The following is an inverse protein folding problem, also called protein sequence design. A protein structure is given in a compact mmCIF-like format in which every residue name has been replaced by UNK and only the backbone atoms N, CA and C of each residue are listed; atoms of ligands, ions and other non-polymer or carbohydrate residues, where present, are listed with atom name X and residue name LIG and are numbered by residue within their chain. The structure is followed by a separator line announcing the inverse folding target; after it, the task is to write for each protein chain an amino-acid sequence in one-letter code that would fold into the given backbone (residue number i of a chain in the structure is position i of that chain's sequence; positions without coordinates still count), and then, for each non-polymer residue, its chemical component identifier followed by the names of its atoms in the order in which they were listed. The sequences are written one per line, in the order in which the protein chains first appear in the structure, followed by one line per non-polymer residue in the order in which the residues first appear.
data_IF_571078706507
#
_entry.id   IF_571078706507
#
_cell.length_a   1.000
_cell.length_b   1.000
_cell.length_c   1.000
_cell.angle_alpha   90.00
_cell.angle_beta   90.00
_cell.angle_gamma   90.00
#
_symmetry.space_group_name_H-M   'P 1'
#
loop_
_entity.id
_entity.type
_entity.pdbx_description
1 polymer ?
#
# COMPACT_ATOMS: atom_id res chain seq x y z
N UNK A 1 4.13 8.79 23.22
CA UNK A 1 5.37 8.17 22.78
C UNK A 1 6.14 9.02 21.62
N UNK A 2 7.06 9.27 21.74
CA UNK A 2 7.76 10.28 20.70
C UNK A 2 8.58 9.90 19.82
N UNK A 3 7.68 9.21 18.86
CA UNK A 3 8.17 8.57 17.13
C UNK A 3 8.75 9.43 16.19
N UNK A 4 10.24 9.97 16.47
CA UNK A 4 10.51 10.52 15.19
C UNK A 4 11.10 10.14 14.09
N UNK A 5 10.82 10.35 12.96
CA UNK A 5 10.69 10.34 11.64
C UNK A 5 11.46 11.19 11.25
N UNK A 6 12.16 10.73 9.97
CA UNK A 6 13.32 11.52 8.97
C UNK A 6 12.38 11.02 7.58
N UNK A 7 12.90 11.92 6.63
CA UNK A 7 12.88 11.53 5.33
C UNK A 7 14.04 10.94 4.05
N UNK A 8 13.28 10.22 3.70
CA UNK A 8 14.17 9.48 2.62
C UNK A 8 14.74 10.16 1.40
N UNK A 9 15.87 10.07 0.69
CA UNK A 9 16.04 11.49 -0.19
C UNK A 9 15.29 11.06 -1.33
N UNK A 10 14.35 9.51 -2.05
CA UNK A 10 13.35 9.55 -2.85
C UNK A 10 12.15 10.18 -2.48
N UNK A 11 11.89 10.15 -1.48
CA UNK A 11 10.99 11.08 -0.01
C UNK A 11 11.25 12.83 -0.42
N UNK A 12 12.58 13.33 -0.32
CA UNK A 12 12.50 14.56 -0.54
C UNK A 12 12.27 15.11 -2.07
N UNK A 13 12.66 14.21 -3.17
CA UNK A 13 12.14 14.58 -4.44
C UNK A 13 10.77 14.69 -4.68
N UNK A 14 10.06 13.87 -4.05
CA UNK A 14 8.46 14.28 -4.06
C UNK A 14 8.39 15.26 -3.79
N UNK A 15 8.51 15.42 -2.17
CA UNK A 15 7.91 16.84 -1.84
C UNK A 15 8.74 18.29 -2.22
N UNK A 16 9.97 17.88 -3.10
CA UNK A 16 10.41 19.17 -3.83
C UNK A 16 9.56 19.40 -4.79
N UNK A 17 9.57 18.03 -5.27
CA UNK A 17 8.11 18.82 -6.88
C UNK A 17 7.05 19.01 -6.51
N UNK A 18 6.24 18.61 -5.05
CA UNK A 18 4.70 18.99 -5.00
C UNK A 18 4.90 20.67 -4.56
N UNK A 19 5.89 20.99 -3.62
CA UNK A 19 6.06 22.26 -3.27
C UNK A 19 6.60 23.25 -4.61
N UNK A 20 7.12 22.95 -5.12
CA UNK A 20 7.01 23.97 -6.53
C UNK A 20 5.91 24.21 -7.54
N UNK A 21 5.19 22.88 -7.82
CA UNK A 21 3.90 22.98 -7.99
C UNK A 21 3.12 24.37 -7.39
N UNK A 22 3.26 24.38 -5.84
CA UNK A 22 2.84 25.51 -5.38
C UNK A 22 3.41 26.57 -5.47
N UNK A 23 4.46 26.86 -5.99
CA UNK A 23 5.37 27.96 -6.34
C UNK A 23 6.05 28.31 -4.76
N UNK A 24 6.20 27.29 -3.65
CA UNK A 24 6.39 27.50 -2.93
C UNK A 24 8.33 27.15 -2.64
N UNK A 25 9.02 28.54 -2.02
CA UNK A 25 10.36 27.87 -1.50
C UNK A 25 10.44 26.77 -0.61
N UNK A 26 11.81 25.85 -0.30
CA UNK A 26 12.09 25.39 0.68
C UNK A 26 11.62 25.52 2.02
N UNK A 27 11.45 26.66 2.26
CA UNK A 27 11.41 27.70 3.64
C UNK A 27 10.30 28.57 3.60
N UNK A 28 9.34 28.06 2.32
CA UNK A 28 8.34 29.49 2.67
C UNK A 28 7.39 29.47 3.65
N UNK A 29 7.22 30.64 3.84
CA UNK A 29 6.26 31.06 5.21
C UNK A 29 4.98 30.76 5.04
N UNK A 30 4.00 30.46 3.95
CA UNK A 30 3.13 30.44 3.61
C UNK A 30 3.25 28.42 3.80
N UNK A 31 4.18 27.73 3.50
CA UNK A 31 4.47 25.91 4.10
C UNK A 31 4.68 26.70 5.30
N UNK A 32 5.15 27.02 6.25
CA UNK A 32 5.31 26.60 7.70
C UNK A 32 4.08 26.88 8.15
N UNK A 33 3.28 28.02 8.04
CA UNK A 33 1.94 28.49 8.22
C UNK A 33 0.82 27.28 7.96
N UNK A 34 0.72 26.75 6.93
CA UNK A 34 0.32 25.40 6.39
C UNK A 34 0.79 24.32 7.40
N UNK A 35 1.53 23.85 7.38
CA UNK A 35 2.17 22.48 8.35
C UNK A 35 2.15 23.10 9.93
N UNK A 36 1.97 24.37 10.02
CA UNK A 36 1.84 24.85 11.84
C UNK A 36 3.13 24.18 12.55
N UNK A 37 4.27 24.78 11.49
CA UNK A 37 5.69 24.66 11.62
C UNK A 37 6.54 25.59 11.40
N UNK A 38 7.78 25.20 12.28
CA UNK A 38 8.86 26.38 12.06
C UNK A 38 9.70 26.17 11.21
N UNK A 39 10.59 27.33 10.74
CA UNK A 39 11.26 27.15 9.18
C UNK A 39 12.71 26.60 9.24
N UNK A 40 12.98 26.50 10.87
CA UNK A 40 14.22 25.70 12.00
C UNK A 40 13.70 24.20 11.44
N UNK A 41 12.14 23.74 11.56
CA UNK A 41 11.87 22.57 11.17
C UNK A 41 11.39 22.08 9.21
N UNK A 42 12.01 22.71 9.15
CA UNK A 42 11.99 22.43 7.78
C UNK A 42 12.54 22.55 7.36
N UNK A 43 13.99 23.07 7.91
CA UNK A 43 15.47 22.95 7.48
C UNK A 43 15.62 21.39 8.16
N UNK A 44 15.43 21.11 9.41
CA UNK A 44 15.76 19.81 9.94
C UNK A 44 15.58 18.67 8.79
N UNK A 45 14.25 18.65 8.47
CA UNK A 45 13.07 17.92 7.31
C UNK A 45 14.17 17.78 6.17
N UNK A 46 14.24 18.98 5.29
CA UNK A 46 15.56 18.96 4.67
C UNK A 46 16.88 18.00 4.28
N UNK A 47 17.33 18.14 5.78
CA UNK A 47 18.30 17.72 6.19
C UNK A 47 18.53 16.78 6.39
N UNK A 48 17.25 15.72 6.27
CA UNK A 48 16.83 14.20 6.90
C UNK A 48 16.97 13.95 8.23
N UNK A 49 17.02 15.01 9.31
CA UNK A 49 17.31 14.44 10.75
C UNK A 49 15.82 14.22 10.89
N UNK A 50 15.87 13.59 11.98
CA UNK A 50 14.51 13.55 12.62
C UNK A 50 13.53 14.18 13.42
N UNK A 51 12.43 14.14 12.76
CA UNK A 51 11.13 15.33 13.55
C UNK A 51 10.76 14.31 14.37
N UNK A 52 9.74 14.96 14.91
CA UNK A 52 8.17 14.49 15.76
C UNK A 52 7.27 14.08 13.92
N UNK A 53 6.69 12.42 14.17
CA UNK A 53 5.81 12.45 13.31
C UNK A 53 4.87 13.26 12.65
N UNK A 54 3.78 13.62 14.15
CA UNK A 54 2.44 14.43 13.83
C UNK A 54 3.51 15.91 12.48
N UNK A 55 4.69 15.97 13.04
CA UNK A 55 5.12 17.45 12.27
C UNK A 55 5.20 16.87 11.05
N UNK A 56 5.93 15.85 10.74
CA UNK A 56 6.65 15.02 9.48
C UNK A 56 5.30 15.29 8.44
N UNK A 57 4.24 15.05 8.91
CA UNK A 57 2.96 14.42 8.43
C UNK A 57 2.13 15.58 7.82
N UNK A 58 2.07 16.25 8.77
CA UNK A 58 1.77 18.45 8.58
C UNK A 58 2.48 18.78 7.29
N UNK A 59 3.97 18.17 7.40
CA UNK A 59 4.54 19.23 6.43
C UNK A 59 4.19 18.54 4.98
N UNK A 60 4.27 16.90 4.89
CA UNK A 60 3.67 16.24 3.71
C UNK A 60 2.71 16.71 3.66
N UNK A 61 1.40 16.89 4.61
CA UNK A 61 -0.05 16.81 3.57
C UNK A 61 -0.14 18.42 2.91
N UNK A 62 1.03 19.30 3.58
CA UNK A 62 0.48 20.96 3.45
C UNK A 62 1.10 20.86 1.52
N UNK A 63 1.72 19.71 1.53
CA UNK A 63 2.23 19.92 0.29
C UNK A 63 1.49 19.11 -0.77
N UNK A 64 0.21 18.27 -0.26
CA UNK A 64 -0.40 16.79 -0.75
C UNK A 64 0.15 15.84 -0.81
N UNK A 65 1.27 15.95 -0.15
CA UNK A 65 2.29 14.06 -0.79
C UNK A 65 1.82 13.64 0.39
N UNK A 66 1.44 12.25 0.21
CA UNK A 66 1.36 11.21 1.44
C UNK A 66 3.04 10.65 2.33
N UNK A 67 2.76 10.89 3.20
CA UNK A 67 3.76 10.83 4.27
C UNK A 67 4.72 9.73 4.15
N UNK A 68 3.83 8.29 3.60
CA UNK A 68 4.02 7.46 4.24
C UNK A 68 5.24 6.83 3.00
N UNK A 69 5.21 7.39 1.67
CA UNK A 69 5.74 7.26 0.64
C UNK A 69 7.36 8.24 0.61
N UNK A 70 7.24 9.49 1.67
CA UNK A 70 8.31 10.33 1.97
C UNK A 70 9.03 10.09 2.86
N UNK A 71 8.83 9.16 4.22
CA UNK A 71 9.53 8.59 5.10
C UNK A 71 10.37 7.53 5.12
N UNK A 72 11.60 7.42 5.85
CA UNK A 72 12.82 6.15 5.31
C UNK A 72 12.51 5.81 6.38
N UNK A 73 12.28 4.14 5.75
CA UNK A 73 11.96 3.18 6.63
C UNK A 73 12.76 2.54 7.78
N UNK A 74 12.41 2.26 8.06
CA UNK A 74 13.21 1.97 9.70
C UNK A 74 14.60 1.28 9.79
N UNK A 75 15.85 1.47 9.38
CA UNK A 75 16.53 0.59 9.64
C UNK A 75 17.47 0.28 10.80
N UNK A 76 16.61 -0.09 11.34
CA UNK A 76 16.55 -1.13 13.33
C UNK A 76 16.38 -2.44 12.84
N UNK A 77 17.57 -3.29 12.14
CA UNK A 77 18.63 -4.48 12.70
C UNK A 77 19.27 -4.97 11.70
N UNK A 78 20.36 -3.80 11.55
CA UNK A 78 21.30 -3.98 10.64
C UNK A 78 22.62 -4.53 10.79
N UNK A 79 22.53 -4.36 12.15
CA UNK A 79 24.07 -3.85 13.07
C UNK A 79 24.84 -5.24 13.81
N UNK A 80 23.75 -6.43 14.18
CA UNK A 80 24.19 -7.89 14.63
C UNK A 80 23.31 -8.77 13.82
N UNK A 81 24.37 -9.44 12.54
CA UNK A 81 24.55 -10.63 12.52
C UNK A 81 26.05 -11.20 11.26
N UNK A 82 27.06 -10.57 11.52
CA UNK A 82 27.93 -11.59 10.92
C UNK A 82 27.86 -13.24 11.16
N UNK A 83 27.19 -13.96 9.79
CA UNK A 83 27.29 -15.17 9.95
C UNK A 83 26.05 -15.10 8.42
N UNK A 84 27.27 -15.07 7.47
CA UNK A 84 26.75 -16.27 6.12
C UNK A 84 25.51 -16.52 5.45
N UNK A 85 24.27 -15.63 6.00
CA UNK A 85 23.50 -15.59 5.36
C UNK A 85 22.86 -14.68 3.84
N UNK A 86 23.00 -14.67 3.45
CA UNK A 86 22.36 -13.50 2.14
C UNK A 86 21.30 -12.59 2.30
N UNK A 87 21.29 -11.44 2.46
CA UNK A 87 20.53 -10.73 2.70
C UNK A 87 19.01 -10.88 2.51
N UNK A 88 18.02 -10.94 3.48
CA UNK A 88 16.48 -11.95 2.60
C UNK A 88 15.95 -10.23 3.01
N UNK A 89 15.43 -10.71 1.29
CA UNK A 89 14.69 -9.09 1.05
C UNK A 89 14.04 -8.79 1.85
N UNK A 90 13.31 -7.83 2.59
CA UNK A 90 12.05 -7.56 2.80
C UNK A 90 11.18 -7.35 1.66
N UNK A 91 10.23 -8.28 2.20
CA UNK A 91 8.93 -8.74 1.15
C UNK A 91 7.89 -7.43 0.77
N UNK A 92 8.86 -7.14 -0.16
CA UNK A 92 8.02 -5.55 -0.87
C UNK A 92 6.32 -6.04 -0.76
N UNK A 93 4.90 -5.66 -0.15
CA UNK A 93 3.91 -6.00 0.35
C UNK A 93 3.57 -5.38 -1.58
N UNK A 94 2.84 -5.64 -2.26
CA UNK A 94 2.28 -5.68 -3.19
C UNK A 94 0.91 -5.29 -3.33
N UNK A 95 0.44 -4.28 -2.88
CA UNK A 95 -1.26 -3.58 -2.98
C UNK A 95 -1.68 -3.28 -4.30
N UNK A 96 -2.70 -3.61 -5.41
CA UNK A 96 -3.51 -3.06 -6.06
C UNK A 96 -4.61 -2.87 -5.94
N UNK A 97 -5.54 -2.03 -5.31
CA UNK A 97 -7.21 -1.54 -4.67
C UNK A 97 -7.15 -1.32 -6.09
N UNK A 98 -7.15 -1.08 -7.57
CA UNK A 98 -7.81 -0.89 -8.65
C UNK A 98 -9.00 0.47 -8.39
N UNK A 99 -9.95 -0.20 -8.70
CA UNK A 99 -11.35 0.63 -8.60
C UNK A 99 -12.42 0.04 -7.22
N UNK A 100 -11.50 -0.07 -6.16
CA UNK A 100 -12.33 -0.72 -4.50
C UNK A 100 -12.24 1.02 -4.10
N UNK A 101 -14.10 0.79 -3.62
CA UNK A 101 -14.32 2.01 -2.97
C UNK A 101 -13.98 2.48 -2.01
N UNK A 102 -13.28 3.58 -2.05
CA UNK A 102 -12.29 4.30 -0.63
C UNK A 102 -13.35 3.95 0.54
N UNK A 103 -12.64 3.52 1.57
CA UNK A 103 -13.01 4.07 2.93
C UNK A 103 -13.98 4.54 3.21
N UNK A 104 -14.90 4.84 3.55
CA UNK A 104 -15.90 5.51 4.49
C UNK A 104 -15.99 5.03 5.85
N UNK A 105 -16.50 5.91 6.62
CA UNK A 105 -17.14 5.68 8.01
C UNK A 105 -17.82 4.17 8.14
N UNK A 106 -17.39 2.80 8.76
CA UNK A 106 -17.58 1.33 8.75
C UNK A 106 -18.47 1.26 9.77
N UNK A 107 -19.87 0.88 10.30
CA UNK A 107 -20.46 0.28 11.20
C UNK A 107 -20.91 -0.73 11.15
N UNK A 108 -20.54 -1.15 12.63
CA UNK A 108 -21.84 -2.88 13.04
C UNK A 108 -20.48 -3.89 12.28
N UNK A 109 -20.84 -4.80 11.75
CA UNK A 109 -20.52 -5.93 11.22
C UNK A 109 -19.26 -6.72 11.65
N UNK A 110 -19.21 -6.86 13.01
CA UNK A 110 -18.28 -7.27 13.96
C UNK A 110 -17.97 -8.29 13.53
N UNK A 111 -19.11 -9.18 13.93
CA UNK A 111 -19.45 -10.73 13.91
C UNK A 111 -18.66 -11.18 12.25
N UNK A 112 -19.33 -10.45 11.45
CA UNK A 112 -18.94 -11.15 9.83
C UNK A 112 -17.60 -11.10 9.78
N UNK A 113 -17.20 -9.29 10.42
CA UNK A 113 -15.33 -9.80 10.02
C UNK A 113 -14.58 -10.24 10.88
N UNK A 114 -15.14 -10.85 11.91
CA UNK A 114 -14.13 -11.77 13.01
C UNK A 114 -14.33 -13.03 12.03
N UNK A 115 -15.47 -13.70 12.07
CA UNK A 115 -15.96 -14.46 11.30
C UNK A 115 -15.05 -14.93 9.97
N UNK A 116 -15.10 -13.96 8.95
CA UNK A 116 -14.45 -14.01 7.92
C UNK A 116 -12.90 -13.97 7.93
N UNK A 117 -12.33 -13.10 9.07
CA UNK A 117 -10.89 -13.64 9.62
C UNK A 117 -10.65 -14.43 9.68
N UNK A 118 -11.56 -15.34 10.90
CA UNK A 118 -11.28 -16.70 11.31
C UNK A 118 -11.18 -17.45 10.11
N UNK A 119 -11.64 -17.85 9.47
CA UNK A 119 -12.14 -18.38 7.92
C UNK A 119 -10.55 -18.13 7.40
N UNK A 120 -10.35 -17.08 6.75
CA UNK A 120 -8.95 -16.70 5.76
C UNK A 120 -8.02 -16.92 6.76
N UNK A 121 -7.55 -16.35 8.14
CA UNK A 121 -5.88 -16.67 8.90
C UNK A 121 -6.62 -18.17 9.75
N UNK A 122 -7.34 -18.62 10.09
CA UNK A 122 -7.37 -19.75 10.65
C UNK A 122 -7.51 -21.17 10.11
N UNK A 123 -8.84 -21.01 9.55
CA UNK A 123 -9.37 -22.17 8.70
C UNK A 123 -8.39 -22.61 7.55
N UNK A 124 -7.35 -21.56 7.01
CA UNK A 124 -7.05 -21.32 5.59
C UNK A 124 -8.01 -21.32 4.50
N UNK A 125 -9.57 -21.06 4.36
CA UNK A 125 -9.82 -21.08 3.39
C UNK A 125 -9.62 -20.11 2.56
N UNK A 126 -9.39 -20.93 1.14
CA UNK A 126 -8.67 -19.73 0.16
C UNK A 126 -9.73 -18.84 -1.01
N UNK A 127 -11.16 -19.27 -0.61
CA UNK A 127 -12.53 -18.38 -1.51
C UNK A 127 -13.06 -18.65 -0.31
N UNK A 128 -13.85 -17.82 -0.50
CA UNK A 128 -15.17 -17.26 0.31
C UNK A 128 -15.76 -16.22 -0.42
N UNK A 129 -17.21 -16.69 -0.48
CA UNK A 129 -18.33 -15.91 -1.35
C UNK A 129 -19.46 -15.01 -0.53
N UNK A 130 -19.33 -13.90 -0.78
CA UNK A 130 -20.16 -12.72 0.35
C UNK A 130 -21.92 -13.29 -0.63
N UNK A 131 -22.25 -13.50 0.27
CA UNK A 131 -24.32 -13.07 -0.82
C UNK A 131 -25.06 -12.55 0.49
N UNK A 132 -26.04 -11.99 -0.47
CA UNK A 132 -26.98 -11.56 0.28
C UNK A 132 -27.61 -10.08 -0.73
N UNK A 133 -28.54 -9.59 -0.14
CA UNK A 133 -29.28 -8.58 -1.35
C UNK A 133 -28.41 -7.31 -1.44
N UNK A 134 -29.15 -7.02 -2.78
CA UNK A 134 -28.38 -4.93 -3.13
C UNK A 134 -28.51 -4.31 -1.63
N UNK A 135 -27.05 -3.51 -2.36
CA UNK A 135 -27.02 -2.36 -1.27
C UNK A 135 -26.71 -2.69 0.41
N UNK A 136 -26.68 -4.20 0.63
CA UNK A 136 -26.84 -4.51 2.29
C UNK A 136 -24.90 -4.03 2.26
N UNK A 137 -24.54 -3.96 1.77
CA UNK A 137 -23.18 -3.51 2.69
C UNK A 137 -21.96 -4.45 1.86
N UNK A 138 -22.30 -5.99 1.37
CA UNK A 138 -21.26 -6.68 0.49
C UNK A 138 -19.53 -6.14 0.64
N UNK A 139 -20.05 -5.13 -0.19
CA UNK A 139 -18.75 -4.54 -1.09
C UNK A 139 -17.65 -3.58 0.15
N UNK A 140 -18.41 -3.24 0.86
CA UNK A 140 -18.44 -2.80 2.15
C UNK A 140 -17.38 -3.34 2.82
N UNK A 141 -18.06 -4.47 3.13
CA UNK A 141 -17.32 -5.90 4.34
C UNK A 141 -15.78 -5.86 3.32
N UNK A 142 -16.12 -7.06 2.49
CA UNK A 142 -14.90 -7.11 1.49
C UNK A 142 -13.71 -5.94 1.65
N UNK A 143 -14.01 -4.84 1.34
CA UNK A 143 -12.82 -3.83 1.60
C UNK A 143 -12.27 -3.69 3.06
N UNK A 144 -13.23 -3.55 3.86
CA UNK A 144 -12.76 -3.46 4.86
C UNK A 144 -11.97 -4.41 6.24
N UNK A 145 -12.75 -5.63 5.17
CA UNK A 145 -11.48 -6.73 5.42
C UNK A 145 -10.31 -6.65 4.66
N UNK A 146 -10.28 -6.44 3.90
CA UNK A 146 -9.28 -6.28 2.67
C UNK A 146 -7.83 -5.86 3.55
N UNK A 147 -8.51 -4.61 3.58
CA UNK A 147 -7.26 -3.48 4.94
C UNK A 147 -7.45 -3.96 6.25
N UNK A 148 -7.93 -4.72 6.10
CA UNK A 148 -7.56 -5.15 8.06
C UNK A 148 -6.61 -6.30 7.71
N UNK A 149 -7.07 -7.10 6.65
CA UNK A 149 -5.40 -8.24 6.67
C UNK A 149 -4.59 -7.80 5.57
N UNK A 150 -4.68 -6.84 4.99
CA UNK A 150 -3.35 -6.18 3.79
C UNK A 150 -2.07 -6.82 5.23
N UNK A 151 -1.63 -6.40 5.82
CA UNK A 151 -0.49 -7.12 6.32
C UNK A 151 -0.06 -8.30 6.89
N UNK A 152 -0.94 -9.44 6.70
CA UNK A 152 -0.91 -10.69 6.82
C UNK A 152 -0.84 -11.61 5.48
N UNK A 153 -0.89 -10.75 4.35
CA UNK A 153 -0.57 -11.44 2.60
C UNK A 153 0.52 -10.55 2.01
N UNK A 154 1.65 -11.07 1.32
CA UNK A 154 2.13 -10.78 0.25
C UNK A 154 1.89 -9.72 -1.20
N UNK A 155 0.73 -10.10 -1.50
CA UNK A 155 -0.40 -9.84 -2.48
C UNK A 155 -1.67 -9.53 -2.23
N UNK A 156 -1.75 -8.50 -2.57
CA UNK A 156 -3.22 -7.59 -2.25
C UNK A 156 -3.63 -7.06 -3.44
N UNK A 157 -4.83 -7.77 -4.40
CA UNK A 157 -5.45 -7.55 -5.33
C UNK A 157 -6.76 -7.40 -5.51
N UNK A 158 -7.37 -5.93 -5.99
CA UNK A 158 -9.16 -5.69 -6.00
C UNK A 158 -8.82 -5.69 -7.69
N UNK A 159 -10.01 -6.34 -7.82
CA UNK A 159 -10.57 -6.29 -9.83
C UNK A 159 -12.07 -6.17 -9.35
N UNK A 160 -12.88 -4.85 -10.07
CA UNK A 160 -14.38 -4.93 -10.60
C UNK A 160 -14.10 -5.62 -11.54
N UNK A 161 -15.48 -6.67 -11.87
CA UNK A 161 -15.98 -7.48 -12.99
C UNK A 161 -16.95 -7.06 -13.39
N UNK A 162 -17.80 -5.47 -12.99
CA UNK A 162 -18.43 -4.52 -13.55
C UNK A 162 -18.42 -4.68 -14.89
N UNK A 163 -19.47 -4.61 -16.09
CA UNK A 163 -19.09 -4.92 -17.43
C UNK A 163 -18.61 -6.02 -17.94
N UNK A 164 -18.57 -6.49 -17.26
CA UNK A 164 -17.59 -8.33 -17.76
C UNK A 164 -16.29 -8.06 -18.69
N UNK A 165 -15.33 -7.33 -18.15
CA UNK A 165 -14.26 -7.15 -18.75
C UNK A 165 -13.97 -8.40 -19.58
N UNK A 166 -13.17 -8.78 -20.41
CA UNK A 166 -12.48 -9.61 -21.06
C UNK A 166 -11.48 -10.47 -20.32
N UNK A 167 -11.60 -11.79 -20.23
CA UNK A 167 -11.42 -13.16 -19.31
C UNK A 167 -9.80 -12.70 -19.54
N UNK A 168 -9.43 -12.55 -21.19
CA UNK A 168 -8.05 -12.19 -21.34
C UNK A 168 -7.45 -11.15 -20.85
N UNK A 169 -7.88 -9.96 -21.00
CA UNK A 169 -7.48 -8.95 -20.13
C UNK A 169 -7.13 -9.08 -18.67
N UNK A 170 -8.36 -9.38 -18.05
CA UNK A 170 -8.16 -9.74 -16.57
C UNK A 170 -7.03 -10.40 -16.11
N UNK A 171 -6.71 -11.49 -16.91
CA UNK A 171 -5.95 -12.42 -16.56
C UNK A 171 -4.22 -11.96 -17.05
N UNK A 172 -4.30 -11.39 -18.11
CA UNK A 172 -3.26 -10.41 -18.54
C UNK A 172 -2.23 -9.58 -17.04
N UNK A 173 -3.52 -8.43 -16.73
CA UNK A 173 -3.51 -7.94 -15.96
C UNK A 173 -3.24 -8.50 -14.55
N UNK A 174 -3.77 -9.62 -13.79
CA UNK A 174 -3.01 -9.92 -12.37
C UNK A 174 -1.71 -10.69 -12.88
N UNK A 175 -1.30 -11.52 -14.15
CA UNK A 175 0.09 -11.61 -14.08
C UNK A 175 1.34 -10.62 -14.04
N UNK A 176 0.69 -9.49 -14.78
CA UNK A 176 1.44 -8.73 -14.88
C UNK A 176 1.55 -7.64 -13.35
N UNK A 177 0.03 -8.10 -12.84
CA UNK A 177 0.89 -7.71 -11.19
C UNK A 177 1.71 -8.52 -10.48
N UNK A 178 1.34 -9.78 -10.36
CA UNK A 178 2.07 -10.63 -9.87
C UNK A 178 3.65 -10.92 -9.91
N UNK A 179 3.84 -11.07 -11.39
CA UNK A 179 5.19 -10.82 -11.83
C UNK A 179 5.87 -10.09 -11.64
N UNK A 180 5.44 -8.24 -11.04
CA UNK A 180 5.90 -7.28 -10.61
C UNK A 180 6.10 -6.44 -11.65
N UNK A 181 5.25 -6.45 -13.03
CA UNK A 181 5.79 -5.79 -14.52
C UNK A 181 7.01 -6.65 -14.98
N UNK A 182 7.52 -7.43 -14.87
CA UNK A 182 8.97 -8.00 -15.29
C UNK A 182 8.10 -8.97 -16.38
N UNK A 183 6.92 -9.64 -16.84
CA UNK A 183 6.83 -10.69 -17.44
C UNK A 183 5.89 -9.82 -19.04
N UNK A 184 6.96 -9.90 -19.67
CA UNK A 184 6.66 -8.82 -21.05
C UNK A 184 5.77 -10.09 -22.32
N UNK A 185 6.35 -10.85 -22.15
CA UNK A 185 5.66 -12.52 -22.94
C UNK A 185 4.98 -13.19 -22.50
N UNK A 186 3.32 -11.90 -22.49
CA UNK A 186 2.34 -13.15 -22.32
C UNK A 186 1.95 -14.68 -23.30
N UNK A 187 1.69 -15.95 -22.68
CA UNK A 187 1.11 -16.65 -23.23
C UNK A 187 -0.40 -16.31 -24.22
N UNK A 188 -0.32 -16.37 -25.51
CA UNK A 188 -1.46 -16.32 -26.27
C UNK A 188 -2.77 -16.95 -26.16
N UNK A 189 -2.52 -17.89 -25.62
CA UNK A 189 -4.02 -18.74 -24.82
C UNK A 189 -4.27 -18.81 -23.84
N UNK A 190 -6.06 -18.45 -23.49
CA UNK A 190 -6.26 -18.45 -22.25
C UNK A 190 -5.59 -19.37 -21.42
N UNK A 191 -5.82 -20.82 -21.78
CA UNK A 191 -5.28 -21.62 -21.00
C UNK A 191 -4.21 -21.68 -20.79
N UNK A 192 -2.91 -21.05 -21.24
CA UNK A 192 -1.71 -20.84 -20.98
C UNK A 192 -1.68 -19.65 -19.93
N UNK A 193 -2.51 -18.77 -19.84
CA UNK A 193 -2.52 -17.46 -19.32
C UNK A 193 -2.89 -17.91 -17.33
N UNK A 194 -3.84 -19.11 -17.49
CA UNK A 194 -4.46 -19.39 -16.49
C UNK A 194 -3.25 -20.06 -16.03
N UNK A 195 -2.47 -21.19 -16.56
CA UNK A 195 -1.48 -21.85 -15.80
C UNK A 195 -0.63 -21.19 -15.39
N UNK A 196 -0.55 -19.71 -16.09
CA UNK A 196 0.50 -19.13 -15.44
C UNK A 196 0.55 -17.71 -14.51
N UNK A 197 -0.86 -17.68 -14.41
CA UNK A 197 -1.39 -17.03 -12.96
C UNK A 197 -1.29 -17.91 -11.62
N UNK A 198 -2.00 -19.41 -12.24
CA UNK A 198 -1.38 -20.32 -10.72
C UNK A 198 -0.05 -20.67 -10.51
N UNK A 199 0.81 -20.51 -10.86
CA UNK A 199 1.93 -20.38 -11.51
C UNK A 199 2.60 -19.76 -10.58
N UNK A 200 2.23 -18.24 -10.22
CA UNK A 200 2.69 -17.07 -9.69
C UNK A 200 2.01 -17.29 -8.44
N UNK A 201 0.64 -17.42 -8.25
CA UNK A 201 0.41 -17.75 -6.81
C UNK A 201 0.59 -18.39 -6.16
N UNK A 202 1.20 -19.68 -6.78
CA UNK A 202 2.01 -20.90 -5.78
C UNK A 202 3.29 -20.33 -5.33
N UNK A 203 3.69 -19.46 -6.41
CA UNK A 203 5.21 -18.70 -5.14
C UNK A 203 5.01 -17.87 -4.19
N UNK A 204 3.65 -17.34 -3.99
CA UNK A 204 3.69 -16.26 -2.90
C UNK A 204 2.83 -16.71 -1.73
N UNK A 205 2.74 -16.02 -0.78
CA UNK A 205 1.64 -16.24 0.02
C UNK A 205 0.24 -14.89 -0.35
N UNK A 206 -0.35 -15.50 -1.49
CA UNK A 206 -1.64 -15.01 -1.23
C UNK A 206 -2.91 -15.70 -0.94
#
# INVERSE_FOLDING_TARGET
MKNSVRASELGLKLVDRARRLKRWNKTAEAWCSSALTSRATLNRFWARQPIRSDTFIAICDAVGVDWEKVVEPDKIKADQINNGKSPTVAQIKRVDWGQAPKLRDFYGRTEELNTLQQWILKDKCRLVTLLGMGGIGKTSVAVTLAHLLEDKFEFVIWRTLRNAPPLEELLADLIQFLSGQQETNLPSSVDGKILRLIRYLQRGRC
#
